data_IF_170966539366
#
_entry.id   IF_170966539366
#
_cell.length_a   1.000
_cell.length_b   1.000
_cell.length_c   1.000
_cell.angle_alpha   90.00
_cell.angle_beta   90.00
_cell.angle_gamma   90.00
#
_symmetry.space_group_name_H-M   'P 1'
#
loop_
_entity.id
_entity.type
_entity.pdbx_description
1 polymer ?
#
# COMPACT_ATOMS: atom_id res chain seq x y z
N UNK A 1 4.31 -17.23 -4.51
CA UNK A 1 3.39 -16.99 -5.85
C UNK A 1 2.70 -15.63 -6.05
N UNK A 2 2.36 -15.32 -6.88
CA UNK A 2 1.69 -13.75 -7.15
C UNK A 2 0.69 -14.33 -7.74
N UNK A 3 -0.85 -13.59 -7.15
CA UNK A 3 -2.29 -13.59 -7.62
C UNK A 3 -2.75 -12.11 -7.91
N UNK A 4 -3.83 -12.44 -8.99
CA UNK A 4 -4.25 -11.02 -9.00
C UNK A 4 -6.24 -11.59 -9.34
N UNK A 5 -6.81 -10.85 -8.45
CA UNK A 5 -8.20 -10.98 -8.63
C UNK A 5 -8.91 -9.76 -8.77
N UNK A 6 -9.32 -9.77 -10.33
CA UNK A 6 -9.97 -9.10 -11.01
C UNK A 6 -11.50 -9.60 -11.08
N UNK A 7 -12.57 -8.34 -11.27
CA UNK A 7 -14.02 -9.31 -11.75
C UNK A 7 -14.96 -7.72 -11.32
N UNK A 8 -16.01 -7.22 -11.62
CA UNK A 8 -17.30 -6.42 -11.34
C UNK A 8 -17.83 -6.13 -10.18
N UNK A 9 -18.12 -5.50 -9.73
CA UNK A 9 -18.81 -4.87 -8.13
C UNK A 9 -19.72 -5.97 -7.67
N UNK A 10 -19.46 -6.44 -6.62
CA UNK A 10 -20.23 -7.17 -6.37
C UNK A 10 -20.00 -8.79 -6.59
N UNK A 11 -18.99 -9.04 -7.20
CA UNK A 11 -18.38 -10.48 -7.37
C UNK A 11 -17.92 -11.51 -6.92
N UNK A 12 -17.79 -10.96 -5.32
CA UNK A 12 -17.41 -11.51 -4.01
C UNK A 12 -15.72 -11.81 -4.34
N UNK A 13 -14.86 -10.81 -4.97
CA UNK A 13 -13.44 -10.52 -5.31
C UNK A 13 -12.54 -10.75 -3.37
N UNK A 14 -13.09 -9.59 -3.03
CA UNK A 14 -12.58 -9.24 -1.58
C UNK A 14 -12.35 -10.51 -1.09
N UNK A 15 -14.16 -11.43 -0.90
CA UNK A 15 -13.57 -12.67 -0.10
C UNK A 15 -13.33 -13.65 -0.79
N UNK A 16 -12.66 -13.81 -1.57
CA UNK A 16 -11.70 -14.68 -2.38
C UNK A 16 -10.25 -14.49 -1.93
N UNK A 17 -10.15 -13.41 -2.03
CA UNK A 17 -9.01 -12.68 -1.84
C UNK A 17 -8.94 -13.11 -0.26
N UNK A 18 -9.57 -12.83 0.49
CA UNK A 18 -9.43 -13.27 1.90
C UNK A 18 -9.60 -14.82 2.58
N UNK A 19 -9.93 -15.52 1.75
CA UNK A 19 -10.03 -16.96 2.08
C UNK A 19 -8.45 -17.47 1.40
N UNK A 20 -7.96 -17.09 -0.21
CA UNK A 20 -6.72 -17.56 -0.41
C UNK A 20 -5.60 -17.20 0.77
N UNK A 21 -5.77 -15.71 1.13
CA UNK A 21 -4.97 -15.34 1.85
C UNK A 21 -4.30 -15.68 3.45
N UNK A 22 -5.83 -16.15 4.00
CA UNK A 22 -5.71 -16.93 4.94
C UNK A 22 -5.40 -18.28 4.72
N UNK A 23 -5.98 -18.83 4.03
CA UNK A 23 -5.20 -20.34 3.57
C UNK A 23 -3.93 -20.47 3.39
N UNK A 24 -3.13 -19.48 2.83
CA UNK A 24 -1.92 -19.86 2.28
C UNK A 24 -1.22 -19.05 3.92
N UNK A 25 -1.26 -18.40 4.54
CA UNK A 25 -0.97 -18.26 5.86
C UNK A 25 -1.54 -18.95 6.87
N UNK A 26 -2.19 -19.82 7.00
CA UNK A 26 -2.59 -21.25 7.92
C UNK A 26 -1.13 -22.33 7.25
N UNK A 27 -1.03 -22.41 5.95
CA UNK A 27 0.59 -23.25 5.80
C UNK A 27 1.51 -22.85 5.79
N UNK A 28 1.51 -21.57 6.71
CA UNK A 28 3.30 -21.06 7.41
C UNK A 28 3.76 -20.36 5.98
N UNK A 29 2.65 -19.85 4.91
CA UNK A 29 3.61 -18.83 3.91
C UNK A 29 3.11 -17.53 4.62
N UNK A 30 4.41 -16.55 4.31
CA UNK A 30 4.28 -15.29 4.41
C UNK A 30 3.71 -14.74 3.54
N UNK A 31 2.73 -14.32 3.36
CA UNK A 31 1.61 -13.46 2.72
C UNK A 31 1.57 -11.64 2.83
N UNK A 32 1.47 -11.04 1.57
CA UNK A 32 0.89 -10.13 1.38
C UNK A 32 0.20 -10.07 0.74
N UNK A 33 -1.29 -9.07 1.59
CA UNK A 33 -2.64 -8.62 0.89
C UNK A 33 -2.52 -6.99 0.05
N UNK A 34 -2.45 -6.58 -0.93
CA UNK A 34 -2.48 -5.26 -1.75
C UNK A 34 -4.35 -5.05 -1.46
N UNK A 35 -4.66 -4.16 -1.66
CA UNK A 35 -5.87 -3.69 -2.07
C UNK A 35 -5.83 -2.06 -2.57
N UNK A 36 -6.31 -1.87 -3.89
CA UNK A 36 -6.35 -0.84 -4.42
C UNK A 36 -7.91 -0.57 -4.44
N UNK A 37 -8.76 -0.76 -4.04
CA UNK A 37 -10.25 -0.38 -4.23
C UNK A 37 -10.35 0.36 -2.91
N UNK A 38 -10.39 1.72 -2.54
CA UNK A 38 -10.76 2.28 -1.31
C UNK A 38 -12.16 2.18 -1.29
N UNK A 39 -12.82 2.00 -2.02
CA UNK A 39 -14.59 1.47 -1.42
C UNK A 39 -14.55 0.56 -0.32
N UNK A 40 -13.51 -0.61 -0.49
CA UNK A 40 -13.69 -1.74 0.36
C UNK A 40 -13.49 -1.42 2.03
N UNK A 41 -14.19 -1.05 2.47
CA UNK A 41 -14.07 -0.76 4.01
C UNK A 41 -14.28 -2.50 4.48
N UNK A 42 -14.62 -3.97 4.09
CA UNK A 42 -14.51 -5.00 5.10
C UNK A 42 -13.45 -6.01 4.64
N UNK A 43 -12.23 -5.55 3.99
CA UNK A 43 -10.98 -6.79 3.99
C UNK A 43 -10.54 -6.80 5.30
N UNK A 44 -10.28 -5.77 5.51
CA UNK A 44 -9.15 -5.49 7.13
C UNK A 44 -9.79 -6.93 8.23
N UNK A 45 -11.60 -7.00 8.05
CA UNK A 45 -12.02 -7.60 9.34
C UNK A 45 -12.50 -8.93 8.45
N UNK A 46 -12.58 -9.20 6.92
CA UNK A 46 -12.12 -10.74 6.85
C UNK A 46 -10.82 -11.28 6.82
N UNK A 47 -9.76 -10.39 7.02
CA UNK A 47 -8.72 -11.17 7.41
C UNK A 47 -8.72 -11.16 9.14
N UNK A 48 -9.25 -10.81 9.11
CA UNK A 48 -9.10 -10.54 11.58
C UNK A 48 -8.47 -9.65 11.90
N UNK A 49 -8.08 -8.67 11.14
CA UNK A 49 -7.18 -7.43 11.47
C UNK A 49 -7.63 -6.53 11.92
N UNK A 50 -6.74 -5.63 12.91
CA UNK A 50 -7.92 -4.36 13.52
C UNK A 50 -8.01 -3.43 12.16
N UNK A 51 -8.70 -2.67 12.86
CA UNK A 51 -9.33 -1.54 11.77
C UNK A 51 -7.98 -0.59 11.43
N UNK A 52 -7.50 -0.48 9.78
CA UNK A 52 -6.44 0.24 10.06
C UNK A 52 -6.76 1.58 9.89
N UNK A 53 -5.88 1.88 10.56
CA UNK A 53 -5.49 3.88 10.76
C UNK A 53 -5.99 4.34 9.39
N UNK A 54 -6.63 6.08 9.05
CA UNK A 54 -6.57 6.53 7.93
C UNK A 54 -5.06 6.81 7.30
N UNK A 55 -5.10 6.87 6.06
CA UNK A 55 -4.17 6.56 5.75
C UNK A 55 -3.22 7.99 5.55
N UNK A 56 -3.82 9.06 5.63
CA UNK A 56 -3.65 10.39 6.24
C UNK A 56 -2.70 10.68 7.59
N UNK A 57 -3.50 9.89 8.28
CA UNK A 57 -2.89 9.61 9.77
C UNK A 57 -1.66 8.99 9.54
N UNK A 58 -1.58 7.85 9.14
CA UNK A 58 -0.54 7.16 9.01
C UNK A 58 0.93 7.61 8.46
N UNK A 59 0.59 8.71 7.50
CA UNK A 59 1.78 9.76 7.09
C UNK A 59 1.94 11.24 7.58
N UNK A 60 1.17 11.13 8.94
CA UNK A 60 1.71 12.16 10.14
C UNK A 60 0.48 13.13 10.00
N UNK A 61 -0.72 13.22 8.89
CA UNK A 61 -1.41 14.16 8.75
C UNK A 61 -0.67 14.94 7.53
N UNK A 62 -1.81 16.07 7.24
CA UNK A 62 -1.67 16.84 6.45
C UNK A 62 0.17 17.51 6.43
N UNK A 63 0.65 18.04 7.51
CA UNK A 63 1.53 18.32 7.97
C UNK A 63 2.87 17.24 7.24
N UNK A 64 3.19 15.96 7.72
CA UNK A 64 3.86 14.87 8.02
C UNK A 64 4.09 14.80 6.15
N UNK A 65 2.46 14.55 5.67
CA UNK A 65 2.87 14.46 4.57
C UNK A 65 3.54 15.57 3.35
N UNK A 66 3.61 16.82 3.88
CA UNK A 66 4.12 18.10 3.66
C UNK A 66 5.60 17.77 3.27
N UNK A 67 5.93 17.69 4.83
CA UNK A 67 7.30 17.72 4.99
C UNK A 67 7.83 16.78 4.44
N UNK A 68 7.39 15.34 4.27
CA UNK A 68 7.93 14.16 3.63
C UNK A 68 8.05 14.27 1.78
N UNK A 69 6.97 14.81 1.41
CA UNK A 69 7.44 15.52 -0.11
C UNK A 69 7.88 16.42 -0.27
N UNK A 70 7.85 17.76 0.46
CA UNK A 70 9.20 18.68 0.42
C UNK A 70 10.64 18.30 0.16
N UNK A 71 10.73 16.92 1.45
CA UNK A 71 11.79 16.19 1.85
C UNK A 71 12.41 15.42 0.53
N UNK A 72 11.58 14.80 -0.14
CA UNK A 72 11.53 13.70 -1.48
C UNK A 72 11.87 15.23 -2.87
N UNK A 73 11.31 15.80 -2.87
CA UNK A 73 11.67 17.45 -4.24
C UNK A 73 13.05 18.05 -3.74
N UNK A 74 13.33 17.64 -2.34
CA UNK A 74 15.10 18.51 -2.21
C UNK A 74 15.73 17.22 -2.55
N UNK A 75 15.47 15.98 -2.10
CA UNK A 75 16.40 14.96 -2.38
C UNK A 75 16.56 14.80 -3.85
N UNK A 76 15.29 14.91 -5.02
CA UNK A 76 15.50 14.73 -6.46
C UNK A 76 16.27 16.46 -7.22
N UNK A 77 16.28 17.08 -6.66
CA UNK A 77 17.01 18.22 -6.49
C UNK A 77 18.60 17.91 -5.85
N UNK A 78 18.73 17.09 -5.00
CA UNK A 78 20.45 17.39 -5.13
C UNK A 78 21.30 15.98 -6.00
N UNK A 79 20.30 14.98 -6.24
CA UNK A 79 21.08 14.18 -7.14
C UNK A 79 21.09 14.90 -8.82
N UNK A 80 20.57 15.68 -9.19
CA UNK A 80 20.69 16.39 -10.71
C UNK A 80 21.81 17.62 -10.18
N UNK A 81 22.21 17.88 -9.06
CA UNK A 81 22.91 19.22 -8.87
C UNK A 81 24.59 18.33 -9.13
N UNK A 82 24.92 17.04 -8.49
CA UNK A 82 25.85 16.47 -8.60
C UNK A 82 26.27 16.32 -10.19
N UNK A 83 25.49 15.60 -10.82
CA UNK A 83 25.80 15.34 -12.32
C UNK A 83 26.28 16.21 -13.00
N UNK A 84 25.48 17.55 -13.00
CA UNK A 84 26.05 18.56 -13.58
C UNK A 84 27.30 19.10 -13.19
N UNK A 85 28.10 19.13 -11.80
CA UNK A 85 29.30 19.76 -11.37
C UNK A 85 30.61 18.59 -11.83
N UNK A 86 30.26 17.55 -12.49
CA UNK A 86 31.50 16.75 -12.73
C UNK A 86 31.65 16.84 -14.30
N UNK A 87 30.90 17.86 -14.85
CA UNK A 87 31.24 17.67 -16.54
C UNK A 87 31.54 19.15 -16.25
N UNK A 88 33.21 19.81 -16.04
CA UNK A 88 33.71 20.86 -16.69
C UNK A 88 35.28 20.44 -16.24
#
# INVERSE_FOLDING_TARGET
>A
MKYVICGKGGSGKSTVSALIAREMASRGEKVLVVDTDESNFGLYKQLGLPQPRDFMDSLGGKKGLGERLMKFMRSEGKEKLSESSSRN
#
